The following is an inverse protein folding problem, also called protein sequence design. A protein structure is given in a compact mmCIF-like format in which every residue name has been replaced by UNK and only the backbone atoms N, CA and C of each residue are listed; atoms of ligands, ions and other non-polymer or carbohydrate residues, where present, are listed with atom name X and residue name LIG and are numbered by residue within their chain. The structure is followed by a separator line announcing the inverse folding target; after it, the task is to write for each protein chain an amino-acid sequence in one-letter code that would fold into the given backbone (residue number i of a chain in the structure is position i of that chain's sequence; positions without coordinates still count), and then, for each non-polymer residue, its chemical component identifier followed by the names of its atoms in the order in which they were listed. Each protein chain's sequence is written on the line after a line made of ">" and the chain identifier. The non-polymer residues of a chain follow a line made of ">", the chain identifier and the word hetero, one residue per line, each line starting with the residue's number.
data_IF_405365378809
#
_entry.id   IF_405365378809
#
_cell.length_a   1.000
_cell.length_b   1.000
_cell.length_c   1.000
_cell.angle_alpha   90.00
_cell.angle_beta   90.00
_cell.angle_gamma   90.00
#
_symmetry.space_group_name_H-M   'P 1'
#
loop_
_entity.id
_entity.type
_entity.pdbx_description
1 polymer ?
#
# COMPACT_ATOMS: atom_id res chain seq x y z
N UNK A 1 17.18 -30.07 -39.61
CA UNK A 1 16.19 -29.45 -38.81
C UNK A 1 16.29 -29.88 -37.69
N UNK A 2 15.20 -30.70 -37.45
CA UNK A 2 14.94 -31.30 -35.88
C UNK A 2 16.58 -30.76 -34.81
N UNK A 3 17.95 -31.30 -35.05
CA UNK A 3 18.98 -30.83 -34.26
C UNK A 3 19.49 -29.53 -33.93
N UNK A 4 19.20 -28.54 -35.03
CA UNK A 4 18.93 -27.23 -35.33
C UNK A 4 17.99 -26.66 -34.26
N UNK A 5 16.54 -27.00 -34.43
CA UNK A 5 15.56 -26.66 -33.51
C UNK A 5 16.26 -26.83 -31.62
N UNK A 6 17.05 -28.65 -31.82
CA UNK A 6 17.37 -28.96 -30.10
C UNK A 6 18.21 -28.20 -29.92
N UNK A 7 18.96 -27.24 -30.34
CA UNK A 7 20.50 -26.54 -30.32
C UNK A 7 20.03 -25.38 -29.86
N UNK A 8 18.84 -24.36 -30.61
CA UNK A 8 18.78 -23.44 -30.47
C UNK A 8 18.28 -23.30 -29.04
N UNK A 9 17.11 -24.33 -28.48
CA UNK A 9 16.32 -24.70 -27.22
C UNK A 9 17.08 -24.67 -26.42
N UNK A 10 18.08 -25.41 -26.66
CA UNK A 10 18.95 -25.64 -25.09
C UNK A 10 20.30 -24.50 -24.76
N UNK A 11 20.47 -23.63 -26.27
CA UNK A 11 20.89 -22.14 -25.82
C UNK A 11 20.05 -21.60 -24.94
N UNK A 12 18.62 -21.16 -25.71
CA UNK A 12 17.68 -20.56 -24.72
C UNK A 12 17.68 -20.98 -23.08
N UNK A 13 16.99 -21.92 -23.24
CA UNK A 13 17.44 -22.45 -21.68
C UNK A 13 18.37 -22.26 -20.97
N UNK A 14 20.12 -22.05 -21.74
CA UNK A 14 21.04 -21.76 -20.87
C UNK A 14 21.15 -20.51 -20.41
N UNK A 15 20.47 -19.77 -21.53
CA UNK A 15 20.78 -18.45 -20.96
C UNK A 15 19.46 -17.69 -20.10
N UNK A 16 18.39 -18.59 -20.42
CA UNK A 16 17.03 -18.13 -19.84
C UNK A 16 17.31 -18.62 -17.67
N UNK A 17 18.15 -19.48 -17.63
CA UNK A 17 18.21 -20.17 -16.15
C UNK A 17 19.34 -19.26 -15.64
N UNK A 18 20.49 -18.47 -16.26
CA UNK A 18 21.34 -17.98 -15.64
C UNK A 18 21.24 -16.62 -15.31
N UNK A 19 19.88 -15.90 -15.39
CA UNK A 19 19.47 -14.73 -14.38
C UNK A 19 18.80 -15.27 -13.00
N UNK A 20 20.23 -15.30 -12.02
CA UNK A 20 19.53 -14.94 -10.92
C UNK A 20 19.13 -13.33 -10.58
N UNK A 21 17.67 -13.45 -10.09
CA UNK A 21 17.07 -12.22 -10.19
C UNK A 21 17.81 -11.91 -8.16
N UNK A 22 18.36 -11.13 -8.96
CA UNK A 22 19.37 -10.01 -7.64
C UNK A 22 18.04 -9.07 -6.82
N UNK A 23 17.03 -9.63 -6.02
CA UNK A 23 16.66 -8.93 -5.33
C UNK A 23 17.44 -7.58 -4.61
N UNK A 24 17.04 -6.80 -5.22
CA UNK A 24 18.12 -5.54 -4.69
C UNK A 24 17.38 -5.35 -3.23
N UNK A 25 18.19 -5.64 -1.83
CA UNK A 25 17.50 -5.26 -1.12
C UNK A 25 17.41 -3.80 -0.69
N UNK A 26 15.91 -3.57 -0.45
CA UNK A 26 15.65 -1.70 0.01
C UNK A 26 16.95 -1.07 1.09
N UNK A 27 17.98 -0.20 0.99
CA UNK A 27 19.05 0.20 1.76
C UNK A 27 18.09 0.77 2.85
N UNK A 28 18.82 -0.36 4.10
CA UNK A 28 18.35 0.45 5.74
C UNK A 28 17.99 2.09 5.64
N UNK A 29 17.26 2.17 6.23
CA UNK A 29 16.77 3.74 7.26
C UNK A 29 18.21 4.28 7.34
N UNK A 30 18.19 5.50 7.35
CA UNK A 30 19.15 6.34 8.00
C UNK A 30 18.96 5.93 9.43
N UNK A 31 20.41 5.32 10.28
CA UNK A 31 20.09 5.43 11.73
C UNK A 31 19.86 6.52 12.48
N UNK A 32 20.18 7.81 11.92
CA UNK A 32 19.74 8.62 12.87
C UNK A 32 19.22 9.95 11.67
N UNK A 33 17.79 9.50 11.05
CA UNK A 33 17.10 10.41 10.34
C UNK A 33 16.82 11.95 10.46
N UNK A 34 16.80 12.50 11.54
CA UNK A 34 16.54 13.84 11.89
C UNK A 34 15.34 14.35 11.42
N UNK A 35 14.71 15.82 11.72
CA UNK A 35 13.77 16.17 10.68
C UNK A 35 14.44 17.99 10.71
N UNK A 36 13.54 18.66 10.09
CA UNK A 36 13.43 20.29 9.73
C UNK A 36 12.49 20.81 10.68
N UNK A 37 12.46 21.61 10.97
CA UNK A 37 10.97 22.41 11.24
C UNK A 37 10.41 22.73 9.98
N UNK A 38 11.11 22.80 8.71
CA UNK A 38 10.14 22.16 7.19
C UNK A 38 9.47 21.26 7.48
N UNK A 39 10.04 20.22 7.63
CA UNK A 39 9.11 18.81 7.43
C UNK A 39 8.34 19.20 8.71
N UNK A 40 8.83 19.04 9.65
CA UNK A 40 7.40 19.65 10.68
C UNK A 40 6.14 20.17 10.85
N UNK A 41 7.07 21.19 9.80
CA UNK A 41 5.52 22.18 9.45
C UNK A 41 4.70 22.15 8.15
N UNK A 42 5.71 21.24 7.49
CA UNK A 42 4.54 20.91 6.22
C UNK A 42 3.29 20.54 6.37
N UNK A 43 2.98 20.81 5.27
CA UNK A 43 0.93 20.66 5.68
C UNK A 43 0.80 20.37 3.91
N UNK A 44 -0.24 19.51 3.95
CA UNK A 44 -0.71 18.99 2.56
C UNK A 44 -2.17 20.07 2.04
N UNK A 45 -2.11 20.45 1.13
CA UNK A 45 -3.28 21.28 0.70
C UNK A 45 -4.62 20.15 0.67
N UNK A 46 -4.87 20.04 1.61
CA UNK A 46 -6.16 19.07 2.02
C UNK A 46 -7.35 20.00 2.63
N UNK A 47 -8.02 20.02 2.02
CA UNK A 47 -9.36 20.97 2.48
C UNK A 47 -10.25 20.10 3.57
N UNK A 48 -9.80 20.15 4.66
CA UNK A 48 -10.04 20.02 6.06
C UNK A 48 -11.24 20.25 6.34
N UNK A 49 -12.45 19.80 6.21
CA UNK A 49 -13.91 20.20 7.30
C UNK A 49 -14.02 19.40 8.28
N UNK A 50 -15.05 19.77 9.29
CA UNK A 50 -15.57 19.52 10.40
C UNK A 50 -17.04 19.27 10.48
N UNK A 51 -17.17 18.36 11.49
CA UNK A 51 -19.08 17.46 10.47
C UNK A 51 -19.65 19.02 11.01
N UNK A 52 -19.80 20.27 11.80
CA UNK A 52 -20.29 21.18 11.98
C UNK A 52 -20.32 22.23 11.12
N UNK A 53 -19.01 22.26 10.26
CA UNK A 53 -18.81 22.97 8.80
C UNK A 53 -20.12 22.07 7.82
N UNK A 54 -20.15 21.21 7.67
CA UNK A 54 -21.03 20.26 6.78
C UNK A 54 -22.19 20.23 7.30
N UNK A 55 -22.93 20.28 8.67
CA UNK A 55 -23.82 20.67 8.85
C UNK A 55 -24.51 22.38 8.92
N UNK A 56 -23.51 23.45 8.92
CA UNK A 56 -23.82 24.44 8.23
C UNK A 56 -23.65 24.64 7.32
N UNK A 57 -23.71 23.99 6.43
CA UNK A 57 -23.40 24.28 4.47
C UNK A 57 -24.33 23.12 4.20
N UNK A 58 -25.01 23.06 5.07
CA UNK A 58 -27.00 21.90 4.44
C UNK A 58 -27.95 22.48 5.31
N UNK A 59 -28.21 23.78 5.92
CA UNK A 59 -28.90 24.97 6.31
C UNK A 59 -29.74 25.62 5.36
N UNK A 60 -31.04 25.05 6.00
CA UNK A 60 -32.45 25.19 5.01
C UNK A 60 -32.29 23.96 3.75
N UNK A 61 -31.97 23.65 3.50
CA UNK A 61 -31.79 22.21 2.88
C UNK A 61 -33.06 21.15 3.12
N UNK A 62 -33.83 20.96 2.38
CA UNK A 62 -34.99 20.13 2.75
C UNK A 62 -34.16 18.67 3.32
N UNK A 63 -35.19 17.51 3.58
CA UNK A 63 -34.53 16.02 3.92
C UNK A 63 -33.70 15.38 2.72
N UNK A 64 -32.95 15.13 2.69
CA UNK A 64 -32.05 14.14 1.63
C UNK A 64 -31.63 12.53 1.63
N UNK A 65 -31.50 12.04 1.09
CA UNK A 65 -30.80 11.00 1.01
C UNK A 65 -29.57 10.75 1.17
N UNK A 66 -28.72 10.71 2.03
CA UNK A 66 -26.53 10.09 2.08
C UNK A 66 -26.25 8.86 2.27
N UNK A 67 -25.45 8.71 1.83
CA UNK A 67 -24.36 7.20 1.73
C UNK A 67 -23.56 7.61 2.35
N UNK A 68 -23.38 6.22 3.78
CA UNK A 68 -22.14 6.15 4.14
C UNK A 68 -21.52 4.81 3.83
N UNK A 69 -20.00 4.90 3.36
CA UNK A 69 -19.30 3.64 3.13
C UNK A 69 -18.86 2.76 4.75
N UNK A 70 -18.88 0.93 4.39
CA UNK A 70 -18.93 0.58 5.76
C UNK A 70 -17.74 0.24 6.23
N UNK A 71 -16.81 -0.38 5.72
CA UNK A 71 -15.13 -0.49 5.96
C UNK A 71 -14.31 0.47 6.24
N UNK A 72 -13.85 0.90 7.57
CA UNK A 72 -13.37 2.10 8.15
C UNK A 72 -13.28 3.24 7.68
N UNK A 73 -14.85 3.46 7.64
CA UNK A 73 -15.85 4.83 7.48
C UNK A 73 -16.48 4.41 8.76
N UNK A 74 -17.68 4.08 8.67
CA UNK A 74 -18.86 3.70 9.98
C UNK A 74 -18.20 2.92 11.31
N UNK A 75 -17.49 1.77 10.89
CA UNK A 75 -17.27 0.48 11.62
C UNK A 75 -15.54 0.23 11.26
N UNK A 76 -14.68 -0.35 12.09
CA UNK A 76 -13.56 -0.79 12.05
C UNK A 76 -13.48 -2.09 11.79
N UNK A 77 -12.71 -2.69 10.45
CA UNK A 77 -12.53 -3.77 10.45
C UNK A 77 -11.43 -4.30 10.55
N UNK A 78 -10.57 -3.73 10.96
CA UNK A 78 -9.37 -4.30 11.30
C UNK A 78 -9.26 -5.73 11.98
N UNK A 79 -9.99 -6.06 12.80
CA UNK A 79 -10.13 -6.91 14.11
C UNK A 79 -11.28 -8.51 13.38
N UNK A 80 -11.63 -8.19 11.75
CA UNK A 80 -12.42 -8.97 11.29
C UNK A 80 -11.58 -9.91 10.18
N UNK A 81 -10.82 -8.78 9.22
CA UNK A 81 -10.15 -9.39 8.54
C UNK A 81 -8.72 -9.49 8.33
N UNK A 82 -7.79 -9.48 9.38
CA UNK A 82 -6.33 -10.00 9.49
C UNK A 82 -6.90 -11.58 9.63
N UNK A 83 -5.73 -12.39 9.00
CA UNK A 83 -5.51 -13.84 9.44
C UNK A 83 -4.69 -13.63 10.65
N UNK A 84 -5.64 -14.57 11.82
CA UNK A 84 -4.95 -14.38 13.17
C UNK A 84 -3.55 -15.28 12.82
N UNK A 85 -2.34 -14.10 12.97
CA UNK A 85 -0.81 -15.08 12.67
C UNK A 85 -0.67 -16.02 13.61
N UNK A 86 -0.65 -17.66 13.02
CA UNK A 86 -0.19 -18.35 13.85
C UNK A 86 1.53 -17.69 13.90
N UNK A 87 1.48 -18.01 15.67
CA UNK A 87 2.57 -17.74 16.40
C UNK A 87 3.46 -18.94 16.28
N UNK A 88 4.28 -18.91 15.40
CA UNK A 88 5.58 -20.09 15.03
C UNK A 88 6.41 -19.47 15.99
N UNK A 89 6.74 -19.90 16.98
CA UNK A 89 7.50 -19.88 17.78
C UNK A 89 9.34 -21.34 17.67
N UNK A 90 9.95 -20.63 17.30
CA UNK A 90 10.96 -22.17 17.32
C UNK A 90 11.71 -21.48 18.39
N UNK A 91 12.58 -23.20 19.19
CA UNK A 91 12.80 -23.06 20.37
C UNK A 91 13.77 -23.72 20.04
#
# INVERSE_FOLDING_TARGET
>A
MRKIALALSAVCLLVGFNHAALATESAPAPLNPGVTVAQLAQQVPIHWVSVAQIENSLLGRAPIAVGFDIDDTVCCFQAGFLPRAKRVFSG
#
